data_IF_855085945098
#
_entry.id   IF_855085945098
#
_cell.length_a   1.000
_cell.length_b   1.000
_cell.length_c   1.000
_cell.angle_alpha   90.00
_cell.angle_beta   90.00
_cell.angle_gamma   90.00
#
_symmetry.space_group_name_H-M   'P 1'
#
loop_
_entity.id
_entity.type
_entity.pdbx_description
1 polymer ?
#
# COMPACT_ATOMS: atom_id res chain seq x y z
N UNK A 1 -56.92 -2.02 32.94
CA UNK A 1 -55.70 -2.51 34.24
C UNK A 1 -55.25 -3.76 33.70
N UNK A 2 -54.28 -4.05 33.20
CA UNK A 2 -53.23 -3.34 32.90
C UNK A 2 -52.66 -4.30 31.66
N UNK A 3 -52.58 -3.37 30.25
CA UNK A 3 -50.94 -3.84 29.22
C UNK A 3 -49.95 -3.90 29.75
N UNK A 4 -48.96 -5.23 29.76
CA UNK A 4 -47.88 -4.90 29.75
C UNK A 4 -46.75 -4.58 28.28
N UNK A 5 -46.51 -3.48 28.41
CA UNK A 5 -46.18 -2.80 27.48
C UNK A 5 -43.70 -3.56 28.24
N UNK A 6 -43.24 -4.78 27.22
CA UNK A 6 -42.11 -4.85 27.74
C UNK A 6 -41.33 -4.20 26.39
N UNK A 7 -40.07 -3.33 27.08
CA UNK A 7 -39.03 -2.56 26.63
C UNK A 7 -38.69 -4.01 24.89
N UNK A 8 -38.53 -3.55 24.03
CA UNK A 8 -37.16 -3.73 22.90
C UNK A 8 -36.36 -3.34 23.33
N UNK A 9 -35.25 -3.04 24.09
CA UNK A 9 -33.92 -2.94 23.60
C UNK A 9 -33.35 -3.03 22.88
N UNK A 10 -33.36 -2.52 21.73
CA UNK A 10 -32.87 -2.46 20.71
C UNK A 10 -31.00 -2.05 20.63
N UNK A 11 -30.19 -3.33 20.49
CA UNK A 11 -28.82 -2.50 20.41
C UNK A 11 -27.83 -2.61 19.28
N UNK A 12 -27.65 -1.38 18.93
CA UNK A 12 -27.32 -0.71 17.73
C UNK A 12 -25.77 -1.19 17.88
N UNK A 13 -25.22 -2.07 17.08
CA UNK A 13 -24.33 -2.21 16.63
C UNK A 13 -23.40 -1.28 15.70
N UNK A 14 -23.08 -0.76 16.04
CA UNK A 14 -22.11 0.63 15.53
C UNK A 14 -20.96 -0.04 14.90
N UNK A 15 -20.78 -0.58 13.63
CA UNK A 15 -20.32 -0.79 12.44
C UNK A 15 -19.30 0.20 12.40
N UNK A 16 -17.90 0.29 13.36
CA UNK A 16 -16.75 1.14 12.54
C UNK A 16 -16.65 1.16 11.38
N UNK A 17 -16.73 1.70 10.22
CA UNK A 17 -15.90 1.74 9.22
C UNK A 17 -14.96 2.36 9.06
N UNK A 18 -13.77 1.88 9.57
CA UNK A 18 -12.53 2.27 9.58
C UNK A 18 -12.40 2.99 7.94
N UNK A 19 -12.68 3.95 7.65
CA UNK A 19 -11.89 5.11 6.35
C UNK A 19 -10.25 4.47 6.40
N UNK A 20 -9.73 3.80 5.65
CA UNK A 20 -8.15 3.64 5.53
C UNK A 20 -8.22 5.29 5.30
N UNK A 21 -7.49 6.20 5.98
CA UNK A 21 -7.34 7.56 5.71
C UNK A 21 -6.02 7.23 4.81
N UNK A 22 -6.09 7.68 3.22
CA UNK A 22 -5.04 8.03 2.51
C UNK A 22 -4.57 9.34 3.10
N UNK A 23 -3.45 9.40 3.07
CA UNK A 23 -2.14 9.92 3.43
C UNK A 23 -1.36 10.31 2.58
N UNK A 24 -0.91 11.64 2.67
CA UNK A 24 0.24 12.37 1.99
C UNK A 24 1.27 11.70 2.10
N UNK A 25 2.11 11.28 1.01
CA UNK A 25 3.49 10.86 1.02
C UNK A 25 4.12 12.15 0.75
N UNK A 26 5.35 12.53 1.35
CA UNK A 26 6.26 13.57 1.61
C UNK A 26 7.84 13.49 1.07
N UNK A 27 8.21 11.93 1.43
CA UNK A 27 9.24 11.64 0.67
C UNK A 27 9.30 10.31 0.33
N UNK A 28 10.88 9.96 -0.37
CA UNK A 28 10.94 8.61 -1.05
C UNK A 28 11.02 7.25 0.13
N UNK A 29 11.15 7.48 1.41
CA UNK A 29 11.43 6.61 2.31
C UNK A 29 10.36 6.53 3.02
N UNK A 30 9.29 7.43 3.20
CA UNK A 30 7.78 7.41 2.97
C UNK A 30 6.92 6.69 2.09
N UNK A 31 7.01 6.54 0.94
CA UNK A 31 6.76 6.13 -0.13
C UNK A 31 7.34 4.51 -0.18
N UNK A 32 8.39 4.07 0.27
CA UNK A 32 8.98 3.19 0.18
C UNK A 32 8.23 2.42 1.35
N UNK A 33 8.15 2.79 2.58
CA UNK A 33 7.46 2.51 3.69
C UNK A 33 5.49 2.20 3.38
N UNK A 34 4.94 3.00 2.58
CA UNK A 34 3.95 2.63 2.10
C UNK A 34 3.67 1.59 0.75
N UNK A 35 4.57 1.66 0.38
CA UNK A 35 4.83 0.62 -1.00
C UNK A 35 4.77 -1.20 -0.29
N UNK A 36 5.66 -0.96 0.55
CA UNK A 36 5.51 -1.96 1.44
C UNK A 36 4.75 -2.80 1.66
N UNK A 37 4.14 -1.92 2.90
CA UNK A 37 2.94 -2.05 3.23
C UNK A 37 1.71 -2.75 2.94
N UNK A 38 1.82 -1.88 1.84
CA UNK A 38 0.16 -2.28 0.75
C UNK A 38 0.68 -3.71 0.19
N UNK A 39 2.12 -3.27 -0.55
CA UNK A 39 2.02 -5.15 -1.37
C UNK A 39 2.49 -6.25 -0.49
N UNK A 40 3.13 -5.77 0.32
CA UNK A 40 3.26 -7.49 1.09
C UNK A 40 1.45 -7.72 1.48
N UNK A 41 1.00 -6.54 2.25
CA UNK A 41 -0.13 -6.99 2.51
C UNK A 41 -1.29 -7.61 1.28
N UNK A 42 -1.05 -7.05 0.39
CA UNK A 42 -2.04 -7.73 -0.31
C UNK A 42 -1.54 -9.07 -1.17
N UNK A 43 -0.29 -9.37 -0.89
CA UNK A 43 0.12 -10.43 -1.28
C UNK A 43 0.34 -11.96 0.38
N UNK A 44 0.07 -11.53 0.87
CA UNK A 44 0.08 -12.21 2.38
C UNK A 44 1.78 -12.25 2.52
N UNK A 45 2.10 -11.97 2.59
CA UNK A 45 3.31 -12.22 2.81
C UNK A 45 3.95 -10.66 4.21
N UNK A 46 5.01 -10.97 5.63
CA UNK A 46 5.30 -10.16 6.07
C UNK A 46 6.16 -9.05 5.31
N UNK A 47 5.78 -7.44 6.35
CA UNK A 47 6.69 -6.37 5.50
C UNK A 47 8.36 -6.84 5.76
N UNK A 48 8.77 -7.60 6.74
CA UNK A 48 10.00 -8.33 6.46
C UNK A 48 10.57 -9.04 5.64
N UNK A 49 9.80 -9.34 4.70
CA UNK A 49 9.92 -9.86 3.02
C UNK A 49 10.57 -9.17 2.29
N UNK A 50 9.86 -7.51 2.39
CA UNK A 50 11.03 -6.64 1.44
C UNK A 50 11.73 -5.92 2.35
N UNK A 51 13.23 -6.10 1.47
CA UNK A 51 14.76 -5.89 2.35
C UNK A 51 15.11 -4.12 2.15
N UNK A 52 14.63 -3.63 0.92
CA UNK A 52 14.68 -2.12 0.54
C UNK A 52 14.27 -1.98 -0.65
N UNK A 53 14.06 -0.38 -0.96
CA UNK A 53 13.51 0.16 -2.20
C UNK A 53 14.45 0.40 -2.95
N UNK A 54 14.60 0.85 -4.16
CA UNK A 54 15.32 1.48 -4.86
C UNK A 54 14.61 2.54 -5.34
N UNK A 55 14.52 3.89 -5.01
CA UNK A 55 14.14 4.67 -5.43
C UNK A 55 14.09 5.70 -6.96
N UNK A 56 13.91 5.51 -7.69
CA UNK A 56 13.81 6.85 -8.50
C UNK A 56 13.60 8.08 -8.08
N UNK A 57 15.21 8.83 -8.28
CA UNK A 57 15.00 10.65 -7.83
C UNK A 57 13.90 11.33 -8.27
N UNK A 58 13.38 12.25 -7.42
CA UNK A 58 12.74 12.58 -7.63
C UNK A 58 12.53 13.89 -9.24
N UNK A 59 14.27 14.28 -9.81
CA UNK A 59 14.10 15.24 -10.79
C UNK A 59 14.06 13.97 -11.87
N UNK A 60 14.10 13.11 -11.55
CA UNK A 60 14.17 11.56 -12.77
C UNK A 60 12.39 11.26 -12.35
N UNK A 61 11.85 11.56 -11.72
CA UNK A 61 10.49 11.11 -11.51
C UNK A 61 9.34 11.29 -11.94
N UNK A 62 8.04 10.95 -11.79
CA UNK A 62 6.75 11.66 -12.14
C UNK A 62 6.36 12.82 -11.10
N UNK A 63 6.05 13.88 -11.69
CA UNK A 63 4.49 14.95 -11.49
C UNK A 63 3.86 13.85 -10.21
N UNK A 64 3.99 14.35 -9.45
CA UNK A 64 2.79 13.88 -8.43
C UNK A 64 3.10 12.73 -7.31
N UNK A 65 4.07 11.71 -8.26
CA UNK A 65 4.63 10.27 -7.69
C UNK A 65 5.75 10.32 -7.36
N UNK A 66 6.06 9.40 -6.07
CA UNK A 66 7.39 8.50 -5.82
C UNK A 66 7.62 7.07 -6.63
N UNK A 67 8.17 6.87 -7.04
CA UNK A 67 8.25 5.72 -7.99
C UNK A 67 9.69 5.03 -7.49
N UNK A 68 9.12 4.02 -7.06
CA UNK A 68 10.33 2.88 -6.35
C UNK A 68 10.10 1.25 -6.47
N UNK A 69 10.97 0.81 -6.69
CA UNK A 69 11.23 -0.93 -7.02
C UNK A 69 11.80 -1.43 -5.75
N UNK A 70 10.27 -1.91 -5.10
CA UNK A 70 10.87 -3.06 -4.09
C UNK A 70 11.67 -4.36 -4.22
N UNK A 71 12.78 -4.61 -3.16
CA UNK A 71 13.64 -5.57 -3.41
C UNK A 71 13.29 -6.74 -2.04
N UNK A 72 12.97 -7.66 -2.48
CA UNK A 72 12.63 -9.13 -1.80
C UNK A 72 14.36 -9.12 -1.11
N UNK A 73 14.08 -9.52 0.55
CA UNK A 73 15.32 -10.17 0.81
C UNK A 73 15.84 -11.56 0.01
N UNK A 74 16.82 -11.92 -0.15
CA UNK A 74 17.68 -13.13 -0.54
C UNK A 74 18.64 -13.34 0.72
N UNK A 75 18.09 -15.12 1.06
CA UNK A 75 19.33 -15.41 2.01
C UNK A 75 20.43 -15.93 1.16
N UNK A 76 20.36 -16.31 0.31
CA UNK A 76 20.97 -17.56 -0.64
C UNK A 76 22.57 -16.47 -0.79
N UNK A 77 23.50 -17.09 -1.52
CA UNK A 77 24.76 -16.72 -1.90
C UNK A 77 25.02 -16.12 -3.31
N UNK A 78 24.14 -16.50 -3.96
CA UNK A 78 23.90 -16.23 -5.59
C UNK A 78 22.32 -15.92 -5.56
N UNK A 79 21.59 -15.06 -5.72
CA UNK A 79 20.24 -15.28 -5.63
C UNK A 79 20.01 -14.42 -7.40
N UNK A 80 18.71 -15.05 -8.14
CA UNK A 80 18.71 -14.50 -9.29
C UNK A 80 18.08 -12.94 -8.69
N UNK A 81 17.32 -12.23 -9.43
CA UNK A 81 16.48 -11.08 -9.37
C UNK A 81 15.57 -11.22 -8.13
N UNK A 82 15.82 -10.17 -6.86
CA UNK A 82 15.15 -9.81 -5.79
C UNK A 82 14.15 -8.99 -6.24
N UNK A 83 13.66 -8.32 -7.58
CA UNK A 83 12.60 -7.55 -7.80
C UNK A 83 11.23 -8.15 -7.34
N UNK A 84 10.48 -7.53 -6.95
CA UNK A 84 9.01 -7.53 -6.40
C UNK A 84 8.17 -6.88 -7.04
N UNK A 85 8.77 -5.89 -7.96
CA UNK A 85 7.97 -5.15 -8.64
C UNK A 85 8.18 -3.41 -8.85
N UNK A 86 7.78 -3.14 -9.82
CA UNK A 86 7.81 -1.28 -9.44
C UNK A 86 6.82 -0.96 -9.54
N UNK A 87 6.77 0.17 -8.78
CA UNK A 87 5.06 1.20 -7.71
C UNK A 87 5.54 2.55 -8.19
N UNK A 88 3.95 3.37 -8.13
CA UNK A 88 4.16 4.60 -8.24
C UNK A 88 3.62 4.55 -6.73
N UNK A 89 3.83 5.72 -5.89
CA UNK A 89 3.22 6.04 -4.93
C UNK A 89 2.32 7.64 -5.12
N UNK A 90 1.09 7.50 -5.21
CA UNK A 90 0.76 8.97 -5.25
C UNK A 90 1.12 9.93 -3.83
N UNK A 91 2.10 11.40 -4.17
CA UNK A 91 2.33 12.15 -3.34
C UNK A 91 0.80 12.51 -2.55
N UNK A 92 -0.04 12.91 -3.18
CA UNK A 92 -1.17 13.41 -2.41
C UNK A 92 -2.29 12.75 -1.74
N UNK A 93 -1.68 11.35 -1.75
CA UNK A 93 -3.18 10.52 -1.21
C UNK A 93 -2.11 9.01 -1.11
N UNK A 94 -1.01 8.53 -0.96
CA UNK A 94 -0.22 7.58 -0.11
C UNK A 94 -0.82 6.14 -1.17
N UNK A 95 -1.59 6.42 -2.07
CA UNK A 95 -2.45 5.06 -3.23
C UNK A 95 -1.05 4.95 -4.00
N UNK A 96 -1.00 3.34 -4.28
CA UNK A 96 0.06 2.53 -5.10
C UNK A 96 -0.51 2.01 -5.96
N UNK A 97 0.34 2.16 -6.82
CA UNK A 97 0.03 1.90 -8.08
C UNK A 97 1.52 0.57 -8.64
N UNK A 98 0.98 -0.56 -9.63
CA UNK A 98 2.21 -0.75 -10.24
C UNK A 98 2.51 -0.04 -11.57
N UNK A 99 3.68 -0.44 -11.61
CA UNK A 99 3.94 0.10 -12.92
C UNK A 99 4.55 -0.48 -14.18
N UNK A 100 3.29 -0.77 -15.25
CA UNK A 100 3.37 -1.67 -16.07
C UNK A 100 4.51 -1.58 -17.14
N UNK A 101 5.18 -0.58 -17.34
CA UNK A 101 6.09 -0.32 -18.06
C UNK A 101 7.18 0.86 -17.40
N UNK A 102 8.72 0.77 -16.75
CA UNK A 102 9.07 1.39 -16.16
C UNK A 102 10.12 2.96 -17.42
N UNK A 103 10.14 1.98 -18.90
CA UNK A 103 10.48 3.15 -19.77
C UNK A 103 9.67 3.96 -20.13
N UNK A 104 8.43 3.52 -20.17
CA UNK A 104 7.16 4.35 -20.87
C UNK A 104 6.68 5.20 -19.82
N UNK A 105 7.25 4.92 -18.29
CA UNK A 105 6.45 5.18 -17.26
C UNK A 105 4.64 4.80 -17.08
N UNK A 106 3.95 3.62 -17.72
CA UNK A 106 3.03 3.66 -17.69
C UNK A 106 2.49 2.96 -16.29
N UNK A 107 1.82 3.90 -15.50
CA UNK A 107 1.12 3.71 -14.15
C UNK A 107 -0.16 2.61 -14.64
N UNK A 108 0.20 1.69 -14.16
CA UNK A 108 -1.24 0.41 -14.10
C UNK A 108 -2.31 0.56 -13.24
N UNK A 109 -2.13 -0.77 -12.68
CA UNK A 109 -3.29 -0.92 -11.85
C UNK A 109 -3.39 -0.87 -10.44
N UNK A 110 -4.38 0.11 -9.71
CA UNK A 110 -4.39 0.22 -8.13
C UNK A 110 -3.64 -0.98 -7.33
N UNK A 111 -2.78 -0.72 -6.48
CA UNK A 111 -2.60 -2.19 -5.43
C UNK A 111 -4.08 -1.99 -4.21
N UNK A 112 -4.66 -2.53 -4.43
CA UNK A 112 -5.58 -3.38 -3.21
C UNK A 112 -5.27 -3.26 -1.60
N UNK A 113 -5.75 -2.79 -0.91
CA UNK A 113 -6.00 -2.56 0.22
C UNK A 113 -5.92 -4.71 0.88
N UNK A 114 -5.20 -5.04 1.41
CA UNK A 114 -5.34 -5.92 1.84
C UNK A 114 -6.20 -6.42 2.95
N UNK A 115 -7.07 -7.40 2.32
CA UNK A 115 -8.58 -7.87 2.96
C UNK A 115 -8.09 -8.94 4.22
#
# INVERSE_FOLDING_TARGET
>A
MLIRLANIVGLIVLSSASCTTTQPVSSAEAACTVATARVTAQRHLPTSHAAFCDDIPETDGRDGYYVTALRAHCPEELCGSTNMGWFAVQKATGEVFEVDDVSDWKVGRRVAEGS
#
